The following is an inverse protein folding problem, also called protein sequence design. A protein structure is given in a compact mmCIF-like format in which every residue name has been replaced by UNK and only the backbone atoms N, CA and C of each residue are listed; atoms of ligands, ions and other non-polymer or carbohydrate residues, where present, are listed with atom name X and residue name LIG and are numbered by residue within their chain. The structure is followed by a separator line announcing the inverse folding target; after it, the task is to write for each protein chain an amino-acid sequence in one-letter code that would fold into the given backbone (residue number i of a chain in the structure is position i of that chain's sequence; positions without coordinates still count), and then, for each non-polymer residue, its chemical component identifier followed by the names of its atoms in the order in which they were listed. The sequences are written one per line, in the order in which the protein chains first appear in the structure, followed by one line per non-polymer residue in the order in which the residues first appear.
data_IF_047058081235
#
_entry.id   IF_047058081235
#
_cell.length_a   1.000
_cell.length_b   1.000
_cell.length_c   1.000
_cell.angle_alpha   90.00
_cell.angle_beta   90.00
_cell.angle_gamma   90.00
#
_symmetry.space_group_name_H-M   'P 1'
#
loop_
_entity.id
_entity.type
_entity.pdbx_description
1 polymer ?
#
# COMPACT_ATOMS: atom_id res chain seq x y z
N UNK A 1 -16.13 -10.11 -6.10
CA UNK A 1 -16.07 -9.18 -4.53
C UNK A 1 -14.72 -9.77 -4.37
N UNK A 2 -14.17 -8.81 -3.27
CA UNK A 2 -12.78 -9.30 -3.06
C UNK A 2 -12.65 -9.73 -1.60
N UNK A 3 -11.84 -10.40 -1.71
CA UNK A 3 -11.24 -10.89 -0.27
C UNK A 3 -10.16 -10.91 0.10
N UNK A 4 -9.88 -10.18 1.46
CA UNK A 4 -8.30 -9.22 1.56
C UNK A 4 -7.43 -10.24 2.72
N UNK A 5 -6.42 -10.67 2.65
CA UNK A 5 -5.69 -11.25 4.00
C UNK A 5 -4.66 -11.36 3.98
N UNK A 6 -3.65 -11.33 4.73
CA UNK A 6 -2.34 -11.54 5.20
C UNK A 6 -1.80 -12.00 4.70
N UNK A 7 -0.66 -11.79 4.27
CA UNK A 7 0.40 -12.87 2.81
C UNK A 7 0.58 -13.51 3.51
N UNK A 8 0.32 -15.18 2.34
CA UNK A 8 0.43 -16.50 3.41
C UNK A 8 1.64 -17.05 2.10
N UNK A 9 1.60 -16.13 1.05
CA UNK A 9 2.23 -17.07 -0.25
C UNK A 9 3.32 -15.66 -1.27
N UNK A 10 4.30 -15.58 -0.52
CA UNK A 10 5.53 -14.39 -0.78
C UNK A 10 5.52 -14.72 -2.16
N UNK A 11 5.49 -15.36 -2.83
CA UNK A 11 5.32 -15.82 -4.50
C UNK A 11 4.93 -14.61 -5.33
N UNK A 12 3.72 -15.21 -4.88
CA UNK A 12 2.00 -14.24 -5.26
C UNK A 12 2.68 -12.77 -5.05
N UNK A 13 2.64 -12.41 -3.56
CA UNK A 13 3.23 -11.03 -3.14
C UNK A 13 4.16 -9.86 -4.56
N UNK A 14 5.42 -11.14 -4.42
CA UNK A 14 6.46 -10.78 -5.65
C UNK A 14 6.21 -10.47 -6.66
N UNK A 15 4.87 -11.16 -7.53
CA UNK A 15 4.88 -11.32 -8.86
C UNK A 15 3.91 -9.44 -8.56
N UNK A 16 2.77 -9.86 -7.83
CA UNK A 16 2.32 -8.28 -7.98
C UNK A 16 2.93 -7.33 -7.14
N UNK A 17 4.16 -6.99 -6.95
CA UNK A 17 4.91 -6.14 -6.57
C UNK A 17 6.19 -5.41 -8.14
N UNK A 18 6.18 -6.63 -9.12
CA UNK A 18 6.72 -6.77 -9.60
C UNK A 18 6.00 -5.98 -10.96
N UNK A 19 4.75 -6.47 -10.85
CA UNK A 19 3.55 -5.91 -11.93
C UNK A 19 3.79 -4.32 -11.58
N UNK A 20 3.74 -4.09 -10.56
CA UNK A 20 3.53 -2.83 -10.25
C UNK A 20 4.74 -1.81 -10.27
N UNK A 21 5.82 -2.35 -10.17
CA UNK A 21 7.35 -1.35 -10.69
C UNK A 21 7.19 -1.39 -12.31
N UNK A 22 6.24 -1.93 -12.91
CA UNK A 22 6.45 -1.35 -14.59
C UNK A 22 5.75 -0.61 -14.62
N UNK A 23 4.71 -0.15 -13.74
CA UNK A 23 4.07 1.18 -14.11
C UNK A 23 5.10 2.19 -14.66
N UNK A 24 5.05 2.50 -15.25
CA UNK A 24 5.53 4.03 -16.36
C UNK A 24 5.64 5.31 -15.43
N UNK A 25 6.54 5.78 -15.31
CA UNK A 25 6.72 6.95 -14.11
C UNK A 25 6.42 6.59 -12.50
N UNK A 26 6.80 5.10 -12.49
CA UNK A 26 6.92 4.86 -10.93
C UNK A 26 7.92 4.49 -10.42
N UNK A 27 8.78 4.36 -11.05
CA UNK A 27 10.60 3.75 -10.95
C UNK A 27 10.64 4.65 -9.88
N UNK A 28 10.17 6.24 -9.50
CA UNK A 28 10.80 6.90 -8.38
C UNK A 28 9.79 5.91 -6.81
N UNK A 29 9.17 5.55 -6.75
CA UNK A 29 8.67 4.30 -5.63
C UNK A 29 9.06 3.16 -5.34
N UNK A 30 10.06 2.67 -5.91
CA UNK A 30 10.53 1.79 -5.93
C UNK A 30 12.81 1.34 -5.68
N UNK A 31 12.60 2.47 -5.19
CA UNK A 31 14.17 2.35 -4.03
C UNK A 31 14.27 1.25 -3.53
N UNK A 32 15.56 0.62 -3.76
CA UNK A 32 15.84 -0.85 -3.23
C UNK A 32 14.96 -1.53 -3.18
N UNK A 33 14.23 -1.95 -4.64
CA UNK A 33 13.32 -3.04 -4.84
C UNK A 33 14.20 -4.34 -4.53
N UNK A 34 15.57 -4.57 -5.04
CA UNK A 34 16.31 -5.83 -4.78
C UNK A 34 15.94 -6.38 -3.62
N UNK A 35 16.31 -5.27 -2.70
CA UNK A 35 16.33 -5.90 -1.20
C UNK A 35 15.20 -5.87 -0.78
N UNK A 36 13.74 -5.10 -1.18
CA UNK A 36 12.71 -5.51 -0.04
C UNK A 36 12.15 -7.26 -0.80
N UNK A 37 12.53 -7.60 -2.17
CA UNK A 37 11.92 -8.36 -3.12
C UNK A 37 12.78 -9.83 -2.64
N UNK A 38 14.22 -9.47 -1.97
CA UNK A 38 14.98 -10.77 -1.46
C UNK A 38 14.60 -10.86 -0.06
N UNK A 39 13.95 -10.53 0.62
CA UNK A 39 13.06 -11.18 1.67
C UNK A 39 11.72 -10.53 2.09
N UNK A 40 10.26 -10.19 1.45
CA UNK A 40 9.88 -9.73 2.03
C UNK A 40 9.02 -9.50 3.13
N UNK A 41 9.25 -10.72 3.81
CA UNK A 41 8.73 -11.53 5.45
C UNK A 41 9.42 -10.23 6.46
N UNK A 42 10.63 -10.20 6.15
CA UNK A 42 11.56 -9.24 6.60
C UNK A 42 11.50 -7.82 6.72
N UNK A 43 11.47 -7.56 5.54
CA UNK A 43 11.03 -6.24 5.08
C UNK A 43 9.98 -5.50 5.86
N UNK A 44 8.94 -6.10 5.69
CA UNK A 44 7.49 -5.54 6.21
C UNK A 44 7.37 -6.12 7.62
N UNK A 45 8.53 -6.52 8.62
CA UNK A 45 8.88 -7.20 9.92
C UNK A 45 8.00 -6.04 10.73
N UNK A 46 6.74 -6.28 11.60
CA UNK A 46 6.63 -5.06 12.66
C UNK A 46 5.21 -4.51 11.82
N UNK A 47 4.84 -4.74 10.31
CA UNK A 47 3.92 -4.17 9.66
C UNK A 47 3.08 -5.65 9.06
N UNK A 48 3.23 -5.31 8.07
CA UNK A 48 1.91 -6.64 7.33
C UNK A 48 1.95 -6.51 6.01
N UNK A 49 1.38 -7.02 5.06
CA UNK A 49 1.58 -7.15 3.52
C UNK A 49 0.47 -8.06 3.29
N UNK A 50 -0.78 -7.40 2.78
CA UNK A 50 -1.86 -8.02 2.31
C UNK A 50 -2.34 -7.95 1.07
N UNK A 51 -2.50 -9.08 1.08
CA UNK A 51 -3.31 -9.51 -0.52
C UNK A 51 -4.92 -9.46 -0.64
N UNK A 52 -5.32 -8.90 -1.84
CA UNK A 52 -6.48 -9.02 -2.36
C UNK A 52 -7.33 -9.84 -3.19
N UNK A 53 -7.68 -10.92 -3.34
CA UNK A 53 -8.50 -12.20 -4.10
C UNK A 53 -9.39 -11.73 -4.59
N UNK A 54 -9.67 -12.08 -5.81
CA UNK A 54 -10.97 -12.35 -6.77
C UNK A 54 -11.24 -13.64 -7.24
N UNK A 55 -12.17 -14.63 -6.80
CA UNK A 55 -12.27 -15.97 -6.95
C UNK A 55 -10.89 -16.84 -7.66
N UNK A 56 -10.16 -16.73 -6.22
CA UNK A 56 -9.30 -17.04 -5.96
C UNK A 56 -8.04 -16.90 -6.65
N UNK A 57 -7.88 -15.59 -7.64
CA UNK A 57 -6.81 -15.07 -8.10
C UNK A 57 -6.47 -13.76 -7.43
N UNK A 58 -5.05 -13.58 -7.59
CA UNK A 58 -4.88 -12.71 -6.34
C UNK A 58 -4.42 -11.48 -7.65
N UNK A 59 -5.15 -10.72 -7.23
CA UNK A 59 -5.22 -9.24 -7.93
C UNK A 59 -4.84 -7.92 -7.32
N UNK A 60 -4.40 -7.67 -5.95
CA UNK A 60 -3.87 -6.60 -5.10
C UNK A 60 -2.79 -6.56 -4.24
N UNK A 61 -2.51 -6.06 -3.72
CA UNK A 61 -2.14 -5.81 -2.47
C UNK A 61 -2.00 -4.36 -1.92
N UNK A 62 -1.10 -4.41 -1.02
CA UNK A 62 -0.98 -3.36 0.43
C UNK A 62 0.18 -3.75 0.90
N UNK A 63 1.39 -2.82 1.56
CA UNK A 63 2.12 -3.37 2.40
C UNK A 63 1.76 -2.12 3.58
N UNK A 64 2.69 -2.27 4.65
CA UNK A 64 2.61 -1.67 6.15
C UNK A 64 3.88 -2.41 6.43
N UNK A 65 5.02 -0.62 6.02
CA UNK A 65 6.18 -0.87 6.80
C UNK A 65 6.18 -0.21 8.23
N UNK A 66 6.78 -0.59 9.14
CA UNK A 66 7.02 -0.06 10.60
C UNK A 66 8.09 0.73 10.42
N UNK A 67 7.80 2.16 10.79
CA UNK A 67 8.35 3.33 10.99
C UNK A 67 9.40 3.35 12.31
N UNK A 68 8.37 3.18 13.00
CA UNK A 68 8.68 3.64 14.19
C UNK A 68 7.73 2.70 15.46
N UNK A 69 7.57 2.70 17.14
CA UNK A 69 6.50 2.45 17.56
C UNK A 69 5.17 3.01 17.43
N UNK A 70 4.90 4.07 17.01
CA UNK A 70 4.31 4.88 16.58
C UNK A 70 3.36 4.40 15.63
N UNK A 71 4.42 4.84 14.58
CA UNK A 71 4.17 5.29 13.05
C UNK A 71 4.22 3.90 12.22
N UNK A 72 3.68 3.45 10.93
CA UNK A 72 3.39 3.07 9.99
C UNK A 72 3.78 3.96 8.62
N UNK A 73 4.67 2.75 7.40
CA UNK A 73 4.00 3.50 6.35
C UNK A 73 3.26 2.73 5.70
N UNK A 74 2.22 3.34 4.97
CA UNK A 74 1.32 2.39 3.86
C UNK A 74 2.07 2.59 2.57
N UNK A 75 2.19 1.34 1.89
CA UNK A 75 3.20 1.41 0.46
C UNK A 75 2.40 0.37 -0.11
N UNK A 76 2.88 0.15 -1.78
CA UNK A 76 2.81 -1.04 -2.45
C UNK A 76 0.95 -1.03 -2.79
N UNK A 77 0.28 0.10 -2.85
CA UNK A 77 -1.20 0.16 -3.10
C UNK A 77 -0.98 -0.45 -4.59
N UNK A 78 -1.89 -1.46 -4.87
CA UNK A 78 -1.74 -2.09 -6.49
C UNK A 78 -2.98 -2.66 -6.83
N UNK A 79 -3.88 -2.35 -7.90
CA UNK A 79 -5.09 -3.38 -8.02
C UNK A 79 -4.69 -3.37 -9.60
N UNK A 80 -4.28 -4.77 -9.87
CA UNK A 80 -4.75 -4.89 -11.62
C UNK A 80 -5.12 -4.17 -12.43
N UNK A 81 -4.85 -3.91 -13.45
CA UNK A 81 -5.53 -2.51 -14.12
C UNK A 81 -6.94 -3.54 -14.74
N UNK A 82 -7.36 -4.71 -15.02
CA UNK A 82 -8.58 -5.57 -14.91
C UNK A 82 -9.34 -5.03 -13.86
N UNK A 83 -9.10 -5.20 -12.69
CA UNK A 83 -10.05 -5.49 -11.63
C UNK A 83 -10.43 -4.13 -11.38
N UNK A 84 -9.32 -2.24 -12.16
CA UNK A 84 -9.59 -1.51 -11.33
C UNK A 84 -11.37 -0.79 -11.53
N UNK A 85 -11.49 0.00 -11.06
CA UNK A 85 -13.47 0.61 -11.07
C UNK A 85 -14.31 -0.03 -10.48
N UNK A 86 -13.87 -1.06 -9.49
CA UNK A 86 -14.77 -1.45 -8.80
C UNK A 86 -14.82 -1.36 -7.34
N UNK A 87 -13.86 -0.15 -6.92
CA UNK A 87 -13.58 0.38 -5.47
C UNK A 87 -12.91 -0.70 -4.51
N UNK A 88 -12.41 -1.38 -5.12
CA UNK A 88 -11.02 -2.47 -4.46
C UNK A 88 -10.19 -2.16 -3.92
N UNK A 89 -9.53 -0.39 -4.53
CA UNK A 89 -8.98 0.20 -3.79
C UNK A 89 -9.31 0.78 -3.01
N UNK A 90 -10.45 1.33 -2.72
CA UNK A 90 -10.99 1.24 -0.83
C UNK A 90 -11.35 0.47 -0.01
N UNK A 91 -11.63 -1.05 -0.34
CA UNK A 91 -11.59 -1.94 0.18
C UNK A 91 -10.17 -2.34 0.85
N UNK A 92 -8.96 -2.42 0.09
CA UNK A 92 -7.55 -2.29 0.33
C UNK A 92 -6.88 -1.24 1.39
N UNK A 93 -7.19 -0.11 1.68
CA UNK A 93 -6.66 1.07 2.43
C UNK A 93 -8.06 0.62 3.59
N UNK A 94 -9.30 0.46 3.49
CA UNK A 94 -9.82 -0.10 4.94
C UNK A 94 -9.33 -0.89 5.57
N UNK A 95 -8.81 -2.26 4.98
CA UNK A 95 -8.28 -3.29 5.48
C UNK A 95 -6.61 -2.91 6.08
N UNK A 96 -6.14 -2.16 5.26
CA UNK A 96 -5.01 -1.23 5.85
C UNK A 96 -4.93 -0.74 6.72
N UNK A 97 -5.82 -0.11 7.73
CA UNK A 97 -6.40 0.98 8.05
C UNK A 97 -6.56 0.23 9.55
N UNK A 98 -7.43 -0.62 9.29
CA UNK A 98 -7.86 -1.88 10.31
C UNK A 98 -6.55 -2.64 10.77
N UNK A 99 -5.84 -2.96 10.01
CA UNK A 99 -4.47 -3.58 10.58
C UNK A 99 -3.27 -2.69 11.33
N UNK A 100 -3.51 -1.66 10.53
CA UNK A 100 -2.32 -0.13 11.75
C UNK A 100 -3.45 -0.50 13.27
N UNK A 101 -4.48 -0.20 13.23
CA UNK A 101 -5.52 -0.30 14.36
C UNK A 101 -5.19 -1.22 15.64
N UNK A 102 -4.84 -2.03 14.65
CA UNK A 102 -4.67 -4.02 15.02
C UNK A 102 -3.02 -3.65 15.73
N UNK A 103 -2.59 -2.96 15.03
CA UNK A 103 -0.96 -3.28 15.53
C UNK A 103 -0.59 -2.14 16.37
N UNK A 104 -1.43 -1.44 16.98
CA UNK A 104 -1.82 -0.30 17.70
C UNK A 104 -0.61 1.01 17.09
N UNK A 105 -0.67 0.84 15.75
CA UNK A 105 -0.15 2.36 15.57
C UNK A 105 -0.79 3.62 15.41
N UNK A 106 -0.29 4.94 15.72
CA UNK A 106 -1.22 5.89 16.01
C UNK A 106 -0.72 6.92 14.81
N UNK A 107 0.03 6.51 14.09
CA UNK A 107 -0.18 7.50 12.57
C UNK A 107 0.25 6.16 11.43
N UNK A 108 -0.20 7.04 10.42
CA UNK A 108 0.11 5.95 8.79
C UNK A 108 0.46 6.95 7.89
N UNK A 109 1.41 6.78 7.40
CA UNK A 109 1.87 7.77 6.37
C UNK A 109 1.28 6.68 5.19
N UNK A 110 1.75 7.99 3.85
CA UNK A 110 1.68 7.81 2.11
C UNK A 110 2.25 8.60 2.07
N UNK A 111 3.70 7.88 0.87
CA UNK A 111 4.12 8.72 -0.49
C UNK A 111 3.88 8.69 -1.69
N UNK A 112 3.17 9.46 -2.03
CA UNK A 112 2.21 9.38 -3.85
C UNK A 112 2.67 10.32 -4.82
N UNK A 113 2.79 9.99 -5.87
CA UNK A 113 3.05 11.06 -7.04
C UNK A 113 1.59 11.55 -7.65
N UNK A 114 1.03 12.50 -7.59
CA UNK A 114 -0.08 12.67 -7.93
C UNK A 114 -0.54 12.60 -9.67
N UNK A 115 0.65 13.04 -10.68
CA UNK A 115 0.93 13.21 -12.06
C UNK A 115 0.52 11.51 -12.36
N UNK A 116 1.07 10.67 -11.70
CA UNK A 116 1.61 9.28 -11.85
C UNK A 116 -0.27 8.06 -11.86
N UNK A 117 -0.27 8.51 -10.34
CA UNK A 117 -1.40 8.08 -9.60
C UNK A 117 -2.42 9.27 -8.82
N UNK A 118 -2.84 9.82 -9.73
CA UNK A 118 -4.16 10.29 -9.40
C UNK A 118 -5.60 9.60 -8.76
N UNK A 119 -5.37 9.39 -9.13
CA UNK A 119 -7.04 8.29 -8.33
C UNK A 119 -6.66 7.57 -6.98
N UNK A 120 -4.99 7.25 -6.61
CA UNK A 120 -4.90 7.10 -4.92
C UNK A 120 -4.79 8.04 -4.38
N UNK A 121 -4.34 9.47 -4.71
CA UNK A 121 -4.17 10.76 -4.37
C UNK A 121 -5.39 11.26 -3.81
N UNK A 122 -6.47 11.42 -4.97
CA UNK A 122 -7.85 12.23 -4.61
C UNK A 122 -8.60 10.96 -3.51
N UNK A 123 -8.58 9.42 -3.61
CA UNK A 123 -8.67 8.60 -2.62
C UNK A 123 -8.08 9.01 -1.66
N UNK A 124 -7.08 8.86 -1.22
CA UNK A 124 -6.29 9.34 0.15
C UNK A 124 -6.92 10.61 1.05
N UNK A 125 -7.10 11.83 0.24
CA UNK A 125 -7.64 12.71 0.76
C UNK A 125 -9.13 12.09 1.25
N UNK A 126 -10.16 11.88 -0.01
CA UNK A 126 -11.21 11.53 0.40
C UNK A 126 -11.73 10.53 1.61
N UNK A 127 -10.73 9.72 2.00
CA UNK A 127 -10.58 9.09 3.42
C UNK A 127 -10.26 9.74 4.82
N UNK A 128 -9.55 10.63 4.74
CA UNK A 128 -9.20 11.64 5.39
C UNK A 128 -7.70 11.85 5.77
N UNK A 129 -6.89 11.38 5.00
CA UNK A 129 -6.04 11.70 4.88
C UNK A 129 -5.27 12.91 4.47
N UNK A 130 -4.20 13.73 5.04
CA UNK A 130 -4.01 15.14 5.28
C UNK A 130 -2.20 14.98 4.49
N UNK A 131 -1.83 15.83 3.50
CA UNK A 131 -0.79 16.68 2.96
C UNK A 131 -0.14 17.17 3.90
N UNK A 132 1.14 16.25 4.29
CA UNK A 132 2.06 17.04 4.76
C UNK A 132 3.19 17.72 3.88
N UNK A 133 3.64 17.44 2.70
CA UNK A 133 4.51 17.74 1.97
C UNK A 133 4.61 17.51 0.41
N UNK A 134 5.37 19.03 -0.50
CA UNK A 134 5.02 18.16 -1.71
C UNK A 134 6.40 18.82 -2.21
N UNK A 135 7.74 17.66 -2.38
CA UNK A 135 8.65 17.56 -3.03
C UNK A 135 9.07 17.23 -4.73
N UNK A 136 8.62 18.88 -5.11
CA UNK A 136 8.62 18.49 -6.56
C UNK A 136 7.62 17.14 -7.53
N UNK A 137 6.53 17.33 -6.56
CA UNK A 137 5.52 16.24 -7.26
C UNK A 137 5.32 15.48 -6.34
N UNK A 138 5.87 14.74 -5.54
CA UNK A 138 5.48 13.70 -4.20
C UNK A 138 5.20 14.13 -3.50
N UNK A 139 4.09 13.63 -3.01
CA UNK A 139 3.66 14.51 -1.78
C UNK A 139 3.43 12.98 -0.79
N UNK A 140 3.53 13.86 0.26
CA UNK A 140 3.65 12.86 1.83
C UNK A 140 2.40 13.29 2.26
N UNK A 141 1.38 12.25 2.80
CA UNK A 141 0.27 12.44 3.53
C UNK A 141 0.35 11.41 4.49
N UNK A 142 -0.37 11.75 5.65
CA UNK A 142 -1.03 11.14 6.80
C UNK A 142 -2.25 10.86 7.01
N UNK A 143 -2.51 9.61 8.29
CA UNK A 143 -3.46 9.69 8.91
C UNK A 143 -3.32 9.54 10.05
N UNK A 144 -4.09 10.19 11.11
CA UNK A 144 -3.89 10.33 12.98
C UNK A 144 -4.61 8.72 12.98
N UNK A 145 -4.78 7.88 13.79
CA UNK A 145 -5.34 6.36 13.78
C UNK A 145 -6.13 6.96 15.39
N UNK A 146 -7.39 6.47 15.27
CA UNK A 146 -8.02 6.44 16.44
C UNK A 146 -7.93 4.99 17.05
N UNK A 147 -7.80 5.14 18.24
CA UNK A 147 -7.66 3.57 18.77
C UNK A 147 -8.65 3.15 19.51
#
# INVERSE_FOLDING_TARGET
MINIIECDDYEVAKNLVLDYSKIKGAEACFVSLDKELSDLEGFYKGGALLLGYENEKPIATIAIKKINDDMAEAKRLYIKPEYRGKGYARHMLDAMLDKCRELKYKEVRFTTKPEVMSIGYALYKKIGFEELENNDGTVLMRMMLTL
#
